data_IF_718030331915
#
_entry.id   IF_718030331915
#
_cell.length_a   1.000
_cell.length_b   1.000
_cell.length_c   1.000
_cell.angle_alpha   90.00
_cell.angle_beta   90.00
_cell.angle_gamma   90.00
#
_symmetry.space_group_name_H-M   'P 1'
#
loop_
_entity.id
_entity.type
_entity.pdbx_description
1 polymer ?
#
# COMPACT_ATOMS: atom_id res chain seq x y z
N UNK A 1 -19.52 29.45 -21.27
CA UNK A 1 -19.76 27.61 -20.61
C UNK A 1 -19.02 27.14 -20.90
N UNK A 2 -17.56 27.24 -20.22
CA UNK A 2 -16.48 26.34 -20.04
C UNK A 2 -16.41 26.00 -18.97
N UNK A 3 -16.41 24.66 -19.16
CA UNK A 3 -16.33 23.72 -17.47
C UNK A 3 -14.83 23.36 -17.63
N UNK A 4 -14.12 23.81 -16.36
CA UNK A 4 -12.76 24.05 -16.51
C UNK A 4 -12.31 22.51 -15.71
N UNK A 5 -13.52 21.32 -15.04
CA UNK A 5 -13.28 20.00 -15.17
C UNK A 5 -12.91 19.41 -15.92
N UNK A 6 -13.22 19.60 -17.69
CA UNK A 6 -12.99 19.06 -18.86
C UNK A 6 -11.37 19.03 -19.26
N UNK A 7 -10.73 19.89 -18.96
CA UNK A 7 -9.55 20.77 -19.18
C UNK A 7 -7.94 19.88 -18.06
N UNK A 8 -8.32 19.70 -17.03
CA UNK A 8 -7.98 19.18 -16.28
C UNK A 8 -7.68 17.10 -16.06
N UNK A 9 -8.54 16.85 -16.76
CA UNK A 9 -8.90 15.53 -16.93
C UNK A 9 -8.02 14.88 -18.07
N UNK A 10 -7.53 15.97 -19.35
CA UNK A 10 -7.42 15.92 -20.40
C UNK A 10 -5.81 16.19 -19.88
N UNK A 11 -5.59 16.72 -19.30
CA UNK A 11 -3.85 17.30 -19.09
C UNK A 11 -3.40 15.74 -18.39
N UNK A 12 -4.18 15.29 -17.17
CA UNK A 12 -4.08 14.21 -16.43
C UNK A 12 -4.00 12.95 -17.60
N UNK A 13 -4.74 12.76 -18.44
CA UNK A 13 -4.42 11.66 -19.50
C UNK A 13 -3.59 11.88 -20.63
N UNK A 14 -3.08 12.88 -21.09
CA UNK A 14 -1.96 13.37 -21.71
C UNK A 14 -0.50 12.93 -21.25
N UNK A 15 -0.22 13.68 -19.49
CA UNK A 15 0.69 13.32 -18.99
C UNK A 15 0.90 11.88 -18.18
N UNK A 16 0.02 10.69 -18.13
CA UNK A 16 -0.45 9.56 -18.39
C UNK A 16 0.08 8.71 -19.66
N UNK A 17 -0.19 9.55 -21.02
CA UNK A 17 -0.27 9.01 -21.68
C UNK A 17 1.38 9.21 -22.40
N UNK A 18 2.17 9.98 -22.06
CA UNK A 18 3.30 10.77 -22.52
C UNK A 18 4.54 10.04 -21.74
N UNK A 19 4.09 9.80 -20.68
CA UNK A 19 5.16 9.21 -19.52
C UNK A 19 5.06 7.99 -18.67
N UNK A 20 3.51 7.25 -19.34
CA UNK A 20 3.70 5.91 -18.62
C UNK A 20 2.76 4.76 -19.45
N UNK A 21 3.20 4.69 -20.82
CA UNK A 21 2.72 4.14 -22.11
C UNK A 21 1.56 3.20 -22.36
N UNK A 22 0.74 4.14 -22.34
CA UNK A 22 -0.72 3.77 -22.23
C UNK A 22 -2.02 3.11 -22.18
N UNK A 23 -1.49 2.56 -20.69
CA UNK A 23 -2.47 1.27 -20.39
C UNK A 23 -3.01 1.80 -18.98
N UNK A 24 -3.10 2.97 -18.59
CA UNK A 24 -4.46 3.44 -17.69
C UNK A 24 -5.57 3.65 -17.76
N UNK A 25 -6.39 3.39 -17.13
CA UNK A 25 -8.06 3.75 -17.12
C UNK A 25 -8.35 4.46 -16.04
N UNK A 26 -8.73 5.58 -16.01
CA UNK A 26 -9.04 6.73 -14.86
C UNK A 26 -10.38 6.62 -14.68
N UNK A 27 -11.27 5.99 -13.14
CA UNK A 27 -12.38 6.52 -12.78
C UNK A 27 -12.48 7.24 -11.96
N UNK A 28 -13.26 8.16 -11.78
CA UNK A 28 -13.66 8.55 -10.27
C UNK A 28 -14.09 7.74 -9.27
N UNK A 29 -13.57 7.54 -8.29
CA UNK A 29 -13.90 7.11 -6.89
C UNK A 29 -14.49 8.23 -6.00
N UNK A 30 -16.12 8.22 -5.96
CA UNK A 30 -16.28 9.06 -4.53
C UNK A 30 -16.56 7.98 -3.20
N UNK A 31 -15.93 8.45 -2.04
CA UNK A 31 -15.76 7.63 -0.74
C UNK A 31 -17.07 8.64 0.13
N UNK A 32 -18.14 7.85 0.49
CA UNK A 32 -19.03 7.98 1.62
C UNK A 32 -18.45 7.83 2.48
N UNK A 33 -17.73 8.69 4.08
CA UNK A 33 -17.80 8.34 4.86
C UNK A 33 -19.11 7.86 6.18
N UNK A 34 -19.07 6.76 6.73
CA UNK A 34 -20.37 6.47 7.66
C UNK A 34 -20.26 6.95 8.88
N UNK A 35 -21.31 7.56 9.26
CA UNK A 35 -20.76 8.87 10.03
C UNK A 35 -20.94 9.01 11.98
N UNK A 36 -20.74 9.81 12.57
CA UNK A 36 -21.45 10.04 13.84
C UNK A 36 -21.42 11.30 13.87
N UNK A 37 -22.50 11.63 14.72
CA UNK A 37 -23.11 13.30 14.73
C UNK A 37 -22.21 13.66 16.02
N UNK A 38 -21.45 14.97 15.87
CA UNK A 38 -21.52 16.15 16.29
C UNK A 38 -20.59 17.23 16.48
N UNK A 39 -21.25 18.39 16.42
CA UNK A 39 -20.02 19.67 16.37
C UNK A 39 -19.62 20.29 14.57
N UNK A 40 -20.73 20.94 13.95
CA UNK A 40 -20.21 22.29 13.69
C UNK A 40 -19.16 22.39 12.47
N UNK A 41 -18.82 22.54 11.45
CA UNK A 41 -18.00 23.31 10.37
C UNK A 41 -18.39 22.91 9.40
N UNK A 42 -18.24 23.86 8.45
CA UNK A 42 -18.68 24.43 7.03
C UNK A 42 -18.08 22.88 6.25
N UNK A 43 -18.54 22.99 4.97
CA UNK A 43 -17.65 22.10 3.88
C UNK A 43 -16.64 22.71 3.45
N UNK A 44 -15.15 22.75 3.37
CA UNK A 44 -14.36 22.52 2.35
C UNK A 44 -14.41 21.89 1.19
N UNK A 45 -13.63 22.24 0.28
CA UNK A 45 -13.99 21.22 -0.75
C UNK A 45 -13.81 19.91 -1.06
N UNK A 46 -13.95 18.95 -1.90
CA UNK A 46 -14.16 18.01 -2.18
C UNK A 46 -12.64 17.70 -2.70
N UNK A 47 -11.66 17.27 -2.49
CA UNK A 47 -10.52 16.22 -2.87
C UNK A 47 -11.05 15.18 -3.84
N UNK A 48 -10.42 15.74 -4.97
CA UNK A 48 -10.53 14.56 -6.13
C UNK A 48 -9.67 13.68 -6.02
N UNK A 49 -9.57 12.39 -4.91
CA UNK A 49 -8.77 11.45 -4.80
C UNK A 49 -9.21 10.34 -5.87
N UNK A 50 -8.06 10.65 -7.19
CA UNK A 50 -8.05 9.44 -8.83
C UNK A 50 -7.08 8.64 -8.24
N UNK A 51 -7.89 7.55 -7.35
CA UNK A 51 -6.64 6.40 -7.35
C UNK A 51 -7.02 5.35 -8.69
N UNK A 52 -5.60 5.23 -9.63
CA UNK A 52 -5.25 4.37 -10.44
C UNK A 52 -5.05 3.00 -9.57
N UNK A 53 -6.00 2.19 -10.23
CA UNK A 53 -5.79 0.32 -9.54
C UNK A 53 -4.72 0.06 -10.93
N UNK A 54 -3.74 -0.83 -10.47
CA UNK A 54 -2.60 -1.50 -11.70
C UNK A 54 -3.43 -2.76 -11.37
N UNK A 55 -3.88 -3.19 -12.71
CA UNK A 55 -4.25 -4.74 -13.33
C UNK A 55 -2.68 -5.59 -13.40
N UNK A 56 -2.48 -5.95 -12.63
CA UNK A 56 -1.00 -7.04 -12.53
C UNK A 56 0.21 -5.92 -12.37
N UNK A 57 0.72 -6.12 -11.13
CA UNK A 57 2.23 -5.85 -10.77
C UNK A 57 2.72 -4.39 -10.81
N UNK A 58 3.66 -4.51 -9.27
CA UNK A 58 4.00 -2.96 -9.38
C UNK A 58 3.37 -1.89 -8.71
N UNK A 59 3.32 -1.92 -7.40
CA UNK A 59 2.81 -0.77 -6.59
C UNK A 59 3.48 0.31 -6.73
N UNK A 60 2.85 1.26 -6.97
CA UNK A 60 3.62 3.01 -7.02
C UNK A 60 1.77 3.53 -6.32
N UNK A 61 2.17 3.62 -5.18
CA UNK A 61 1.46 4.42 -4.25
C UNK A 61 2.05 6.13 -4.18
N UNK A 62 1.64 6.81 -5.57
CA UNK A 62 1.87 8.12 -6.05
C UNK A 62 1.16 9.17 -5.39
N UNK A 63 1.64 9.67 -4.18
CA UNK A 63 0.72 10.81 -3.94
C UNK A 63 1.41 12.33 -4.10
N UNK A 64 0.79 12.68 -5.50
CA UNK A 64 0.58 13.56 -5.60
C UNK A 64 -0.30 14.93 -4.57
N UNK A 65 1.03 15.64 -3.75
CA UNK A 65 0.52 16.61 -3.51
C UNK A 65 0.43 17.41 -4.40
N UNK A 66 -0.42 17.82 -5.02
CA UNK A 66 -0.15 19.03 -5.49
C UNK A 66 -0.83 20.12 -4.27
N UNK A 67 0.30 21.28 -3.81
CA UNK A 67 0.22 22.19 -2.88
C UNK A 67 0.78 23.28 -4.38
N UNK A 68 -0.17 23.24 -5.10
CA UNK A 68 -0.76 24.89 -5.68
C UNK A 68 -1.67 25.58 -5.18
N UNK A 69 -1.57 25.68 -4.49
CA UNK A 69 -2.06 27.39 -3.47
C UNK A 69 -1.85 28.54 -3.28
N UNK A 70 -2.22 29.30 -4.45
CA UNK A 70 -1.83 30.49 -5.23
C UNK A 70 -1.20 30.74 -5.88
N UNK A 71 -0.68 31.31 -7.04
CA UNK A 71 -2.05 32.31 -7.66
C UNK A 71 -1.40 32.51 -9.60
N UNK A 72 -2.85 32.18 -9.72
CA UNK A 72 -3.60 32.88 -11.35
C UNK A 72 -4.89 32.72 -10.89
N UNK A 73 -5.91 33.86 -11.48
CA UNK A 73 -5.44 35.04 -12.29
C UNK A 73 -6.79 35.96 -12.30
N UNK A 74 -6.40 37.02 -12.46
CA UNK A 74 -6.90 38.06 -12.87
C UNK A 74 -5.67 39.24 -13.54
N UNK A 75 -5.61 39.16 -14.81
CA UNK A 75 -6.25 39.61 -15.90
C UNK A 75 -5.96 39.15 -17.19
N UNK A 76 -6.41 39.13 -18.52
CA UNK A 76 -6.62 39.01 -19.35
C UNK A 76 -6.62 40.52 -19.92
N UNK A 77 -5.84 41.51 -20.81
CA UNK A 77 -6.23 41.73 -21.43
C UNK A 77 -5.84 43.55 -21.63
N UNK A 78 -4.76 43.86 -22.22
CA UNK A 78 -3.73 44.79 -22.90
C UNK A 78 -2.41 44.61 -22.58
N UNK A 79 -1.99 44.53 -23.76
CA UNK A 79 -0.24 44.79 -23.81
C UNK A 79 -0.09 46.53 -23.12
N UNK A 80 0.69 46.69 -21.85
CA UNK A 80 1.53 48.05 -21.82
C UNK A 80 2.37 47.88 -21.74
N UNK A 81 2.49 48.79 -23.22
CA UNK A 81 3.69 49.57 -24.18
C UNK A 81 4.33 49.72 -22.77
N UNK A 82 5.53 49.80 -22.78
CA UNK A 82 6.65 50.18 -21.83
C UNK A 82 6.52 51.51 -21.61
N UNK A 83 5.73 51.84 -20.11
CA UNK A 83 5.87 53.60 -19.68
C UNK A 83 7.26 53.78 -19.49
N UNK A 84 7.24 54.62 -20.46
CA UNK A 84 8.87 55.61 -20.12
C UNK A 84 8.49 55.87 -18.45
N UNK A 85 9.01 55.12 -17.86
CA UNK A 85 9.11 55.71 -16.30
C UNK A 85 10.11 56.92 -16.75
N UNK A 86 9.21 58.21 -15.97
CA UNK A 86 9.70 59.37 -15.78
C UNK A 86 10.92 59.51 -15.05
N UNK A 87 12.28 59.48 -15.98
CA UNK A 87 13.65 59.27 -15.61
C UNK A 87 14.37 60.40 -14.55
N UNK A 88 12.94 61.37 -14.59
CA UNK A 88 12.94 62.30 -13.42
C UNK A 88 13.51 61.84 -11.70
N UNK A 89 12.46 60.78 -11.57
CA UNK A 89 12.60 59.80 -10.19
C UNK A 89 13.93 59.61 -9.61
N UNK A 90 14.65 58.72 -11.02
CA UNK A 90 15.74 58.01 -10.63
C UNK A 90 16.97 59.03 -10.37
N UNK A 91 17.00 59.84 -10.16
CA UNK A 91 18.10 60.93 -9.90
C UNK A 91 17.45 61.27 -8.46
N UNK A 92 16.69 60.70 -7.43
CA UNK A 92 16.60 61.31 -6.38
C UNK A 92 17.84 61.08 -5.20
N UNK A 93 18.79 59.80 -5.15
CA UNK A 93 19.22 59.23 -4.54
C UNK A 93 20.82 60.48 -4.82
N UNK A 94 21.20 60.87 -5.86
CA UNK A 94 22.18 61.24 -6.28
C UNK A 94 21.83 62.69 -6.15
N UNK A 95 21.15 63.28 -5.94
CA UNK A 95 20.87 65.18 -6.10
C UNK A 95 20.82 65.37 -4.77
N UNK A 96 21.19 64.31 -3.38
CA UNK A 96 21.03 64.30 -1.74
C UNK A 96 22.75 64.38 -1.49
N UNK A 97 23.53 64.25 -2.06
CA UNK A 97 25.07 64.11 -1.94
C UNK A 97 26.01 65.02 -2.29
N UNK A 98 26.83 65.82 -1.63
CA UNK A 98 27.73 66.96 -1.77
C UNK A 98 28.47 66.94 -2.84
N UNK A 99 29.20 68.07 -3.12
CA UNK A 99 30.15 67.87 -4.59
C UNK A 99 31.62 67.41 -4.40
N UNK A 100 31.86 67.17 -3.10
CA UNK A 100 33.09 66.93 -2.66
C UNK A 100 32.42 64.71 -3.08
N UNK A 101 31.94 64.67 -2.40
CA UNK A 101 31.26 63.83 -2.60
C UNK A 101 30.90 62.85 -3.95
N UNK A 102 30.47 63.73 -4.99
CA UNK A 102 30.01 63.81 -5.97
C UNK A 102 31.46 63.47 -6.99
N UNK A 103 32.64 64.29 -6.61
CA UNK A 103 34.05 63.79 -7.36
C UNK A 103 34.32 62.92 -6.92
N UNK A 104 34.31 62.55 -5.70
CA UNK A 104 35.12 61.01 -5.30
C UNK A 104 34.50 60.29 -6.00
N UNK A 105 33.16 60.10 -6.27
CA UNK A 105 32.53 58.71 -6.88
C UNK A 105 32.48 58.54 -8.53
N UNK A 106 33.02 60.04 -9.42
CA UNK A 106 33.44 60.02 -10.59
C UNK A 106 34.75 59.37 -10.94
N UNK A 107 35.50 59.65 -9.15
CA UNK A 107 37.24 59.63 -9.49
C UNK A 107 37.30 58.33 -9.08
N UNK A 108 36.79 57.49 -8.06
CA UNK A 108 36.90 56.15 -7.29
C UNK A 108 35.79 55.22 -7.66
N UNK A 109 36.25 54.30 -8.94
CA UNK A 109 35.51 53.15 -9.20
C UNK A 109 35.26 52.45 -8.10
N UNK A 110 35.60 52.07 -7.23
CA UNK A 110 35.13 51.14 -5.88
C UNK A 110 34.23 52.12 -5.10
N UNK A 111 34.41 53.67 -4.71
CA UNK A 111 33.45 54.21 -4.21
C UNK A 111 32.05 54.15 -5.16
N UNK A 112 32.20 54.05 -6.37
CA UNK A 112 30.69 54.53 -6.95
C UNK A 112 29.89 53.17 -7.37
N UNK A 113 30.67 51.58 -7.21
CA UNK A 113 30.22 50.81 -7.28
C UNK A 113 29.43 49.97 -5.54
N UNK A 114 30.34 50.72 -4.65
CA UNK A 114 29.47 50.65 -3.33
C UNK A 114 28.37 51.80 -3.35
N UNK A 115 28.67 52.51 -3.74
CA UNK A 115 27.10 53.49 -3.91
C UNK A 115 26.37 52.49 -4.60
N UNK A 116 26.20 52.45 -5.82
CA UNK A 116 25.53 51.31 -6.89
C UNK A 116 24.89 50.64 -5.89
N UNK A 117 25.72 49.80 -5.40
CA UNK A 117 25.06 47.90 -4.01
C UNK A 117 24.33 48.98 -3.20
N UNK A 118 24.50 50.37 -2.68
CA UNK A 118 23.60 50.52 -1.82
C UNK A 118 22.17 51.50 -1.86
N UNK A 119 22.26 51.66 -3.69
CA UNK A 119 20.75 51.78 -3.71
C UNK A 119 19.76 50.52 -3.65
N UNK A 120 18.83 51.25 -2.94
CA UNK A 120 17.48 49.99 -3.04
C UNK A 120 16.90 49.42 -4.01
N UNK A 121 17.23 49.90 -4.99
CA UNK A 121 16.92 49.23 -6.49
C UNK A 121 17.74 47.93 -7.08
N UNK A 122 19.15 48.42 -6.54
CA UNK A 122 20.44 47.24 -6.39
C UNK A 122 19.85 46.22 -5.30
N UNK A 123 20.36 46.94 -4.26
CA UNK A 123 20.04 46.18 -2.93
C UNK A 123 18.83 45.04 -2.43
N UNK A 124 17.83 45.58 -2.63
CA UNK A 124 16.54 44.93 -2.44
C UNK A 124 16.62 43.44 -3.52
N UNK A 125 16.89 43.59 -4.94
CA UNK A 125 16.61 42.55 -6.08
C UNK A 125 17.86 41.78 -5.55
N UNK A 126 19.36 42.02 -5.16
CA UNK A 126 19.93 41.18 -4.98
C UNK A 126 19.80 40.42 -3.38
N UNK A 127 19.49 41.16 -2.56
CA UNK A 127 18.86 40.20 -1.47
C UNK A 127 17.82 39.58 -1.55
N UNK A 128 16.93 39.73 -2.70
CA UNK A 128 16.04 38.85 -2.87
C UNK A 128 16.15 37.61 -3.45
N UNK A 129 16.99 37.77 -4.49
CA UNK A 129 17.79 36.88 -5.64
C UNK A 129 18.69 36.09 -4.42
N UNK A 130 19.43 36.42 -3.50
CA UNK A 130 20.74 35.61 -2.83
C UNK A 130 19.70 34.67 -1.50
N UNK A 131 18.87 35.42 -1.50
CA UNK A 131 17.42 35.05 -0.10
C UNK A 131 16.83 33.40 -0.95
N UNK A 132 16.09 33.33 -2.37
CA UNK A 132 15.52 33.11 -3.36
C UNK A 132 16.64 31.37 -3.20
N UNK A 133 18.32 31.85 -3.57
CA UNK A 133 19.25 31.20 -4.03
C UNK A 133 19.30 29.72 -2.81
N UNK A 134 19.21 30.60 -1.74
CA UNK A 134 19.82 29.90 -0.49
C UNK A 134 18.40 28.69 -0.09
N UNK A 135 17.68 29.40 -0.13
CA UNK A 135 16.06 28.32 0.14
C UNK A 135 16.12 27.67 -1.28
N UNK A 136 16.09 27.73 -2.34
CA UNK A 136 16.65 26.40 -3.52
C UNK A 136 17.18 25.72 -3.41
N UNK A 137 18.76 26.06 -3.43
CA UNK A 137 19.74 25.36 -2.32
C UNK A 137 18.79 24.51 -1.22
N UNK A 138 18.53 24.76 0.02
CA UNK A 138 18.39 24.32 1.05
C UNK A 138 17.17 23.44 0.96
N UNK A 139 16.23 23.48 0.07
CA UNK A 139 15.46 22.74 -0.40
C UNK A 139 15.77 21.36 -1.39
N UNK A 140 16.64 21.89 -2.05
CA UNK A 140 17.27 21.03 -3.25
C UNK A 140 17.95 19.49 -2.20
N UNK A 141 19.07 20.42 -1.27
CA UNK A 141 19.20 19.20 -0.52
C UNK A 141 18.36 18.13 0.37
N UNK A 142 17.30 18.95 1.14
CA UNK A 142 15.94 18.43 1.84
C UNK A 142 15.36 17.18 0.96
N UNK A 143 15.32 17.48 -0.33
CA UNK A 143 14.73 16.49 -1.14
C UNK A 143 15.54 15.23 -1.86
N UNK A 144 16.77 15.84 -1.62
CA UNK A 144 18.19 14.75 -1.65
C UNK A 144 18.27 13.79 -0.96
N UNK A 145 17.41 14.13 0.68
CA UNK A 145 17.68 13.44 1.84
C UNK A 145 17.00 12.89 2.14
N UNK A 146 15.43 13.00 1.72
CA UNK A 146 14.17 12.76 1.56
C UNK A 146 14.07 11.10 0.18
N UNK A 147 15.01 11.66 -0.52
CA UNK A 147 15.02 10.26 -1.40
C UNK A 147 16.04 9.17 -1.33
N UNK A 148 16.90 9.79 -0.44
CA UNK A 148 17.51 8.26 0.34
C UNK A 148 16.85 7.64 1.52
N UNK A 149 15.99 8.42 2.05
CA UNK A 149 15.49 8.01 2.97
C UNK A 149 14.27 7.22 2.24
N UNK A 150 13.58 7.19 1.55
CA UNK A 150 12.52 6.72 0.62
C UNK A 150 13.07 5.07 0.39
N UNK A 151 14.35 5.76 -0.49
CA UNK A 151 15.44 4.09 -1.10
C UNK A 151 15.46 3.30 0.16
N UNK A 152 15.55 3.72 1.19
CA UNK A 152 16.54 2.87 2.33
C UNK A 152 14.65 2.26 3.20
N UNK A 153 14.00 2.72 3.17
CA UNK A 153 12.76 2.76 3.54
C UNK A 153 11.97 1.20 2.80
N UNK A 154 11.76 1.57 1.57
CA UNK A 154 11.45 0.71 0.34
C UNK A 154 12.44 -0.75 0.46
N UNK A 155 13.83 -0.24 0.59
CA UNK A 155 14.97 -1.82 0.87
C UNK A 155 14.27 -2.76 2.43
N UNK A 156 13.99 -2.00 3.07
CA UNK A 156 13.36 -2.34 4.69
C UNK A 156 12.41 -2.84 4.16
N UNK A 157 11.21 -2.83 3.65
CA UNK A 157 9.93 -3.22 3.50
C UNK A 157 10.18 -4.55 2.65
N UNK A 158 10.76 -4.63 1.41
CA UNK A 158 11.49 -5.50 0.29
C UNK A 158 11.85 -6.78 1.49
N UNK A 159 12.60 -6.41 2.00
CA UNK A 159 13.68 -7.23 3.28
C UNK A 159 12.04 -7.77 4.11
N UNK A 160 11.48 -7.00 4.55
CA UNK A 160 10.20 -7.71 5.70
C UNK A 160 9.15 -8.71 5.30
N UNK A 161 9.43 -8.27 3.89
CA UNK A 161 8.21 -8.92 2.80
C UNK A 161 8.72 -9.98 2.18
N UNK A 162 9.94 -10.39 2.03
CA UNK A 162 10.62 -11.58 1.76
C UNK A 162 11.06 -12.23 2.44
N UNK A 163 11.23 -11.70 3.99
CA UNK A 163 12.04 -13.19 4.75
C UNK A 163 10.65 -13.13 6.30
N UNK A 164 10.54 -11.93 6.45
CA UNK A 164 9.34 -12.54 7.24
C UNK A 164 7.91 -12.42 6.72
N UNK A 165 7.45 -11.85 6.23
CA UNK A 165 6.34 -12.34 6.13
C UNK A 165 5.64 -13.59 5.45
N UNK A 166 7.02 -14.21 3.97
CA UNK A 166 7.48 -15.13 3.58
C UNK A 166 7.34 -16.42 4.39
N UNK A 167 8.28 -16.08 5.49
CA UNK A 167 8.43 -17.08 6.69
C UNK A 167 7.17 -17.76 7.21
N UNK A 168 6.28 -16.42 7.85
CA UNK A 168 5.08 -16.65 8.51
C UNK A 168 3.83 -16.99 7.61
N UNK A 169 3.66 -16.61 6.27
CA UNK A 169 2.75 -17.21 4.97
C UNK A 169 3.24 -19.00 5.51
N UNK A 170 4.54 -19.31 4.90
CA UNK A 170 4.58 -20.67 4.80
C UNK A 170 4.14 -21.37 6.10
N UNK A 171 4.48 -20.92 7.15
CA UNK A 171 4.04 -21.27 8.49
C UNK A 171 2.71 -22.13 8.61
N UNK A 172 1.86 -21.00 8.18
CA UNK A 172 0.43 -20.94 8.37
C UNK A 172 0.12 -22.15 6.80
N UNK A 173 0.34 -21.50 6.20
CA UNK A 173 -0.07 -22.71 5.17
C UNK A 173 0.62 -24.21 6.03
N UNK A 174 1.60 -24.19 6.48
CA UNK A 174 1.63 -25.89 6.90
C UNK A 174 0.70 -26.12 7.74
N UNK A 175 0.25 -25.52 8.51
CA UNK A 175 -0.75 -25.46 9.95
C UNK A 175 -1.96 -25.63 9.36
N UNK A 176 -2.42 -25.44 8.16
CA UNK A 176 -3.25 -25.30 7.37
C UNK A 176 -3.30 -26.72 6.68
N UNK A 177 -2.31 -26.69 6.60
CA UNK A 177 -2.21 -28.63 5.76
C UNK A 177 -2.61 -29.10 6.86
N UNK A 178 -1.84 -28.84 8.17
CA UNK A 178 -2.01 -30.45 8.63
C UNK A 178 -3.14 -30.08 9.74
N UNK A 179 -4.08 -29.50 9.69
CA UNK A 179 -5.68 -28.87 10.03
C UNK A 179 -6.49 -29.53 9.22
N UNK A 180 -5.90 -29.53 7.62
CA UNK A 180 -7.04 -30.25 7.09
C UNK A 180 -6.46 -31.82 7.02
N UNK A 181 -5.65 -32.67 7.26
CA UNK A 181 -5.53 -34.03 7.47
C UNK A 181 -6.01 -34.50 8.28
N UNK A 182 -5.80 -33.54 9.74
CA UNK A 182 -6.65 -34.53 11.20
C UNK A 182 -8.11 -34.19 9.97
N UNK A 183 -8.75 -32.93 9.97
CA UNK A 183 -9.93 -33.12 10.20
C UNK A 183 -10.44 -34.06 8.54
N UNK A 184 -9.70 -34.67 7.59
CA UNK A 184 -9.71 -35.50 6.55
C UNK A 184 -9.86 -36.81 7.39
N UNK A 185 -8.96 -37.27 8.59
CA UNK A 185 -8.76 -38.17 9.31
C UNK A 185 -9.76 -38.67 9.82
N UNK A 186 -10.01 -37.79 11.01
CA UNK A 186 -11.55 -37.62 12.15
C UNK A 186 -12.69 -37.33 10.81
N UNK A 187 -12.66 -37.08 9.97
CA UNK A 187 -14.17 -36.73 9.45
C UNK A 187 -14.93 -37.94 9.23
N UNK A 188 -16.30 -38.15 9.85
CA UNK A 188 -17.36 -38.79 10.10
C UNK A 188 -17.11 -39.95 9.44
N UNK A 189 -16.94 -39.91 7.84
CA UNK A 189 -17.09 -41.23 6.85
C UNK A 189 -15.59 -41.59 7.02
N UNK A 190 -14.71 -41.20 7.19
CA UNK A 190 -13.23 -41.92 7.46
C UNK A 190 -13.42 -42.75 8.77
N UNK A 191 -13.67 -42.03 10.02
CA UNK A 191 -14.02 -42.67 11.14
C UNK A 191 -15.18 -44.61 11.04
N UNK A 192 -16.35 -44.15 10.62
CA UNK A 192 -17.14 -45.23 10.28
C UNK A 192 -16.46 -45.80 9.01
N UNK A 193 -15.69 -45.22 7.79
CA UNK A 193 -14.88 -46.69 7.28
C UNK A 193 -13.83 -47.54 8.11
N UNK A 194 -13.13 -46.66 9.10
CA UNK A 194 -11.96 -47.44 9.99
C UNK A 194 -13.08 -48.65 10.94
N UNK A 195 -14.21 -47.86 11.58
CA UNK A 195 -15.02 -48.84 11.82
C UNK A 195 -15.27 -50.15 11.50
N UNK A 196 -15.85 -50.16 9.54
CA UNK A 196 -16.76 -50.79 8.73
C UNK A 196 -15.33 -52.03 8.58
N UNK A 197 -13.92 -51.35 8.24
CA UNK A 197 -12.40 -52.31 8.87
C UNK A 197 -12.36 -53.30 9.49
N UNK A 198 -12.58 -52.48 10.97
CA UNK A 198 -12.20 -53.10 11.74
C UNK A 198 -13.66 -54.24 12.77
N UNK A 199 -14.38 -54.22 11.94
CA UNK A 199 -15.85 -55.23 11.68
C UNK A 199 -15.10 -56.23 10.82
N UNK A 200 -14.74 -55.89 9.58
CA UNK A 200 -14.73 -57.01 8.90
C UNK A 200 -13.16 -57.85 8.95
N UNK A 201 -12.46 -57.28 9.85
CA UNK A 201 -11.19 -57.87 10.06
C UNK A 201 -11.56 -58.82 11.31
N UNK A 202 -12.21 -58.52 12.12
CA UNK A 202 -12.38 -59.34 13.29
C UNK A 202 -13.68 -60.56 12.93
N UNK A 203 -14.04 -60.46 12.03
CA UNK A 203 -15.21 -61.77 10.90
C UNK A 203 -13.97 -62.66 10.03
N UNK A 204 -13.05 -62.32 9.78
CA UNK A 204 -12.21 -62.12 8.80
C UNK A 204 -11.24 -63.56 10.13
N UNK A 205 -10.87 -62.81 11.28
CA UNK A 205 -9.83 -63.25 12.33
C UNK A 205 -10.75 -64.58 13.32
N UNK A 206 -12.24 -64.87 12.96
CA UNK A 206 -13.38 -65.54 13.36
C UNK A 206 -13.08 -66.88 12.40
N UNK A 207 -13.40 -66.80 10.93
CA UNK A 207 -13.13 -67.56 10.24
C UNK A 207 -11.67 -68.23 10.14
N UNK A 208 -10.83 -67.25 10.26
CA UNK A 208 -9.46 -67.84 10.78
C UNK A 208 -9.07 -68.83 11.62
N UNK A 209 -9.74 -68.31 12.98
CA UNK A 209 -10.01 -68.92 14.45
C UNK A 209 -11.18 -70.78 14.06
N UNK A 210 -11.52 -70.58 12.81
CA UNK A 210 -12.56 -71.81 12.87
C UNK A 210 -11.57 -72.86 11.79
N UNK A 211 -10.79 -72.26 10.69
CA UNK A 211 -9.89 -72.91 10.06
C UNK A 211 -8.73 -73.68 11.13
N UNK A 212 -8.41 -72.95 11.79
CA UNK A 212 -8.03 -74.02 12.77
C UNK A 212 -7.90 -74.87 13.81
N UNK A 213 -9.12 -74.39 14.11
CA UNK A 213 -9.96 -76.07 14.87
C UNK A 213 -10.35 -77.12 13.65
N UNK A 214 -10.77 -76.93 12.73
CA UNK A 214 -10.83 -78.00 11.38
C UNK A 214 -9.38 -78.63 10.87
N UNK A 215 -8.11 -77.61 11.11
CA UNK A 215 -7.22 -78.33 11.08
C UNK A 215 -6.23 -78.95 12.16
N UNK A 216 -7.05 -79.10 13.40
CA UNK A 216 -6.65 -79.29 14.55
C UNK A 216 -5.95 -78.70 15.39
N UNK A 217 -5.27 -77.81 14.98
CA UNK A 217 -3.89 -76.84 15.47
C UNK A 217 -4.62 -76.06 17.04
N UNK A 218 -6.08 -76.45 17.51
CA UNK A 218 -6.53 -75.80 18.50
C UNK A 218 -7.52 -77.17 19.17
N UNK A 219 -7.76 -77.05 20.30
CA UNK A 219 -8.48 -77.52 21.08
C UNK A 219 -10.26 -77.18 21.47
N UNK A 220 -11.11 -77.49 21.42
CA UNK A 220 -12.44 -77.20 21.81
C UNK A 220 -12.92 -76.16 22.46
N UNK A 221 -12.30 -76.76 23.53
CA UNK A 221 -12.13 -75.44 24.99
C UNK A 221 -11.72 -74.04 24.70
N UNK A 222 -10.47 -74.19 24.17
CA UNK A 222 -9.67 -73.30 23.63
C UNK A 222 -10.21 -72.20 22.32
N UNK A 223 -10.81 -72.88 21.57
CA UNK A 223 -12.12 -72.58 20.22
C UNK A 223 -12.88 -71.48 20.45
N UNK A 224 -13.87 -72.21 21.70
CA UNK A 224 -15.29 -71.63 22.16
C UNK A 224 -14.71 -70.58 22.59
N UNK A 225 -13.45 -70.80 23.54
CA UNK A 225 -13.37 -69.34 24.45
C UNK A 225 -12.90 -67.96 23.52
N UNK A 226 -11.93 -68.18 22.44
CA UNK A 226 -11.17 -67.21 21.99
C UNK A 226 -12.67 -66.47 20.69
N UNK A 227 -13.36 -67.31 20.11
CA UNK A 227 -14.10 -67.46 19.19
C UNK A 227 -15.73 -67.01 20.06
N UNK A 228 -16.17 -66.69 21.12
CA UNK A 228 -16.89 -66.11 21.87
C UNK A 228 -16.37 -64.30 22.10
N UNK A 229 -15.16 -64.63 22.33
CA UNK A 229 -14.65 -63.45 22.52
C UNK A 229 -14.33 -62.08 21.20
N UNK A 230 -13.99 -62.83 20.05
CA UNK A 230 -14.28 -62.25 18.95
C UNK A 230 -15.51 -61.94 18.64
N UNK A 231 -16.70 -62.81 18.28
CA UNK A 231 -18.24 -62.38 18.31
C UNK A 231 -18.69 -61.00 18.85
N UNK A 232 -18.34 -61.12 20.57
CA UNK A 232 -18.52 -60.17 21.21
C UNK A 232 -17.71 -58.67 20.61
N UNK A 233 -16.35 -58.71 20.59
CA UNK A 233 -16.38 -57.68 19.98
C UNK A 233 -16.77 -56.96 18.27
N UNK A 234 -17.09 -58.14 17.50
CA UNK A 234 -17.72 -57.86 16.01
C UNK A 234 -19.18 -57.17 16.29
N UNK A 235 -20.08 -57.78 17.49
CA UNK A 235 -21.28 -57.39 17.81
C UNK A 235 -21.33 -56.11 18.31
N UNK A 236 -20.51 -56.03 19.15
CA UNK A 236 -20.30 -54.15 19.90
C UNK A 236 -19.76 -53.69 18.52
N UNK A 237 -19.16 -53.98 17.61
CA UNK A 237 -18.64 -53.04 16.64
C UNK A 237 -19.56 -52.88 15.83
N UNK A 238 -20.34 -53.60 14.92
CA UNK A 238 -21.62 -53.71 14.30
C UNK A 238 -22.44 -52.98 14.56
N UNK A 239 -23.10 -52.67 16.15
CA UNK A 239 -24.43 -51.80 16.79
C UNK A 239 -23.34 -50.51 16.63
N UNK A 240 -22.47 -50.19 17.44
CA UNK A 240 -21.45 -48.95 17.46
C UNK A 240 -21.91 -47.87 15.87
N UNK A 241 -21.36 -49.09 14.38
CA UNK A 241 -21.98 -48.71 13.85
C UNK A 241 -22.53 -48.34 12.77
N UNK A 242 -24.37 -48.84 13.33
CA UNK A 242 -25.20 -48.95 13.10
C UNK A 242 -25.37 -47.54 13.52
N UNK A 243 -25.95 -47.45 14.92
CA UNK A 243 -25.85 -46.04 15.67
C UNK A 243 -25.58 -45.30 14.96
N UNK A 244 -24.41 -45.12 14.84
CA UNK A 244 -23.66 -43.83 14.27
C UNK A 244 -23.94 -43.74 12.30
N UNK A 245 -24.03 -44.65 11.81
CA UNK A 245 -24.34 -44.49 10.64
C UNK A 245 -26.03 -43.96 10.74
N UNK A 246 -27.00 -44.08 11.39
CA UNK A 246 -28.23 -44.06 11.35
C UNK A 246 -28.18 -42.43 12.18
N UNK A 247 -27.48 -42.00 12.67
CA UNK A 247 -27.20 -40.52 13.26
C UNK A 247 -26.65 -39.52 12.59
N UNK A 248 -25.99 -39.89 11.02
CA UNK A 248 -25.30 -39.21 10.36
C UNK A 248 -26.47 -39.22 9.06
N UNK A 249 -27.57 -39.79 9.19
CA UNK A 249 -28.44 -39.82 7.59
C UNK A 249 -29.77 -39.44 8.09
N UNK A 250 -30.07 -39.19 9.35
CA UNK A 250 -30.69 -38.40 10.26
C UNK A 250 -30.68 -36.96 10.34
#
# INVERSE_FOLDING_TARGET
>A
MNNPRGFEILWVKVIAKLYLGGKFSVRPCFYSTPGNLTSQSQPEDPYVLLCLCPSQSYNLLFLFTTSLKGSQEQQADADPRPQEVSTNSWYSPSSNKSADELRKLLSDKEAYQQFLLSLDLVKTPNNLRDELRNETLQLARENLAKESCMTELRNQCMIIRTTELATAEEKLNELNRQKAEILRSYSPASLLHQLQELINKTDEESEMLHKQLLEKEMDVASFVHKYKKLRVDYHKRALTHLAATTSLSG
#
